data_IF_277250162532
#
_entry.id   IF_277250162532
#
_cell.length_a   1.000
_cell.length_b   1.000
_cell.length_c   1.000
_cell.angle_alpha   90.00
_cell.angle_beta   90.00
_cell.angle_gamma   90.00
#
_symmetry.space_group_name_H-M   'P 1'
#
loop_
_entity.id
_entity.type
_entity.pdbx_description
1 polymer ?
#
# COMPACT_ATOMS: atom_id res chain seq x y z
N UNK A 1 8.58 2.07 -55.21
CA UNK A 1 9.13 2.46 -53.66
C UNK A 1 10.20 3.45 -53.62
N UNK A 2 10.09 4.90 -53.38
CA UNK A 2 10.82 5.57 -54.06
C UNK A 2 11.13 6.42 -52.14
N UNK A 3 13.17 5.41 -52.63
CA UNK A 3 13.89 5.68 -51.15
C UNK A 3 14.17 7.68 -51.25
N UNK A 4 13.49 8.17 -50.17
CA UNK A 4 13.93 9.42 -49.69
C UNK A 4 15.30 9.62 -49.87
N UNK A 5 16.50 10.53 -50.48
CA UNK A 5 17.39 10.99 -50.55
C UNK A 5 17.73 11.33 -48.61
N UNK A 6 19.28 10.63 -48.26
CA UNK A 6 19.71 10.47 -46.89
C UNK A 6 20.01 11.83 -46.62
N UNK A 7 19.81 13.24 -47.29
CA UNK A 7 19.91 14.35 -46.35
C UNK A 7 18.61 15.09 -46.47
N UNK A 8 17.61 14.39 -46.85
CA UNK A 8 16.48 15.13 -46.53
C UNK A 8 15.82 14.53 -45.01
N UNK A 9 16.53 13.15 -44.50
CA UNK A 9 16.43 12.79 -43.26
C UNK A 9 16.59 13.33 -42.44
N UNK A 10 18.05 13.41 -42.41
CA UNK A 10 18.87 14.24 -41.39
C UNK A 10 18.48 15.49 -41.54
N UNK A 11 17.44 16.24 -42.46
CA UNK A 11 17.11 17.22 -41.82
C UNK A 11 15.43 17.25 -41.20
N UNK A 12 14.64 16.39 -41.48
CA UNK A 12 13.58 15.73 -40.74
C UNK A 12 13.71 15.56 -39.24
N UNK A 13 14.61 14.81 -39.06
CA UNK A 13 14.95 14.19 -37.67
C UNK A 13 15.53 15.75 -37.27
N UNK A 14 16.58 16.51 -37.34
CA UNK A 14 17.11 17.98 -36.92
C UNK A 14 15.53 18.75 -36.74
N UNK A 15 14.73 18.89 -37.71
CA UNK A 15 13.24 19.68 -36.87
C UNK A 15 12.62 18.69 -36.22
N UNK A 16 12.70 17.50 -36.13
CA UNK A 16 12.08 16.87 -35.30
C UNK A 16 12.59 17.33 -33.81
N UNK A 17 14.12 17.64 -33.76
CA UNK A 17 14.68 17.19 -32.22
C UNK A 17 14.64 18.53 -31.86
N UNK A 18 14.25 19.96 -32.90
CA UNK A 18 14.46 21.19 -32.76
C UNK A 18 13.33 21.45 -31.84
N UNK A 19 12.20 21.27 -32.76
CA UNK A 19 10.70 21.03 -32.27
C UNK A 19 10.16 20.91 -30.93
N UNK A 20 11.10 19.50 -30.57
CA UNK A 20 10.75 18.83 -29.20
C UNK A 20 11.36 19.84 -28.06
N UNK A 21 12.54 20.35 -28.42
CA UNK A 21 13.57 21.31 -27.25
C UNK A 21 12.73 22.64 -27.79
N UNK A 22 11.78 23.35 -28.65
CA UNK A 22 11.07 24.43 -28.30
C UNK A 22 9.80 24.19 -27.25
N UNK A 23 9.26 23.38 -27.53
CA UNK A 23 8.61 22.86 -27.01
C UNK A 23 8.32 22.35 -25.14
N UNK A 24 9.68 21.68 -25.06
CA UNK A 24 9.92 21.42 -23.66
C UNK A 24 10.43 23.02 -22.98
N UNK A 25 11.10 23.74 -23.44
CA UNK A 25 11.53 25.02 -23.20
C UNK A 25 9.90 26.07 -22.70
N UNK A 26 9.16 26.35 -24.11
CA UNK A 26 7.84 26.79 -23.71
C UNK A 26 7.49 26.22 -22.09
N UNK A 27 7.21 25.04 -22.24
CA UNK A 27 6.17 24.22 -21.07
C UNK A 27 7.19 24.55 -19.95
N UNK A 28 8.78 24.49 -19.64
CA UNK A 28 9.70 24.77 -18.62
C UNK A 28 9.06 26.53 -18.63
N UNK A 29 9.22 27.32 -19.40
CA UNK A 29 8.98 28.97 -19.02
C UNK A 29 7.48 29.21 -18.63
N UNK A 30 6.24 28.21 -19.04
CA UNK A 30 5.24 28.45 -18.69
C UNK A 30 4.80 28.12 -17.33
N UNK A 31 5.81 27.00 -16.52
CA UNK A 31 5.89 26.08 -15.15
C UNK A 31 6.34 27.54 -14.05
N UNK A 32 7.95 28.19 -14.52
CA UNK A 32 7.45 29.17 -14.27
C UNK A 32 6.90 30.02 -13.91
N UNK A 33 6.43 30.91 -15.28
CA UNK A 33 5.01 31.36 -14.90
C UNK A 33 3.84 31.46 -13.71
N UNK A 34 3.62 30.13 -13.94
CA UNK A 34 2.58 29.94 -12.95
C UNK A 34 3.17 29.28 -11.34
N UNK A 35 4.31 29.26 -11.53
CA UNK A 35 4.94 29.25 -10.10
C UNK A 35 5.10 29.83 -9.32
N UNK A 36 4.43 30.86 -8.80
CA UNK A 36 4.38 32.02 -7.55
C UNK A 36 3.71 30.94 -6.67
N UNK A 37 4.59 30.39 -5.95
CA UNK A 37 4.89 29.76 -4.34
C UNK A 37 4.15 31.02 -3.59
N UNK A 38 3.13 31.66 -3.56
CA UNK A 38 2.74 32.24 -2.65
C UNK A 38 1.14 32.73 -1.67
N UNK A 39 0.16 31.38 -2.21
CA UNK A 39 -1.06 31.35 -2.16
C UNK A 39 -1.33 30.05 -0.68
N UNK A 40 0.64 29.69 -0.52
CA UNK A 40 0.32 29.00 0.86
C UNK A 40 0.24 29.07 2.15
N UNK A 41 0.02 29.66 2.45
CA UNK A 41 0.31 30.00 3.91
C UNK A 41 -0.91 31.01 4.58
N UNK A 42 -1.86 30.06 5.60
CA UNK A 42 -2.80 31.14 6.08
C UNK A 42 -3.74 29.87 6.53
N UNK A 43 -3.25 28.62 7.33
CA UNK A 43 -3.95 27.83 8.16
C UNK A 43 -4.06 27.81 9.55
N UNK A 44 -5.18 29.14 10.11
CA UNK A 44 -5.04 29.79 11.29
C UNK A 44 -5.36 28.33 12.61
N UNK A 45 -4.26 27.96 12.94
CA UNK A 45 -4.53 26.93 14.26
C UNK A 45 -5.37 27.99 15.59
N UNK A 46 -6.27 26.55 15.67
CA UNK A 46 -6.99 27.10 16.80
C UNK A 46 -5.52 26.60 18.59
N UNK A 47 -5.81 27.30 19.33
CA UNK A 47 -5.02 27.53 20.42
C UNK A 47 -5.12 26.07 21.40
N UNK A 48 -3.68 24.85 21.61
CA UNK A 48 -4.31 24.11 22.39
C UNK A 48 -2.80 24.72 23.43
N UNK A 49 -3.51 24.65 24.87
CA UNK A 49 -2.70 25.13 25.91
C UNK A 49 -1.56 24.05 26.29
N UNK A 50 -0.28 24.28 26.56
CA UNK A 50 0.43 23.38 26.66
C UNK A 50 0.98 22.96 27.86
N UNK A 51 0.84 22.47 29.16
CA UNK A 51 1.68 21.78 30.17
C UNK A 51 2.45 20.81 30.24
N UNK A 52 3.75 21.05 30.20
CA UNK A 52 4.68 19.86 30.08
C UNK A 52 5.32 19.74 31.46
N UNK A 53 5.66 18.66 32.05
CA UNK A 53 6.53 18.64 33.58
C UNK A 53 7.77 18.46 32.89
N UNK A 54 8.85 19.00 33.65
CA UNK A 54 9.87 19.02 33.61
C UNK A 54 10.53 17.92 34.38
N UNK A 55 11.34 17.12 33.76
CA UNK A 55 12.10 15.68 34.46
C UNK A 55 13.32 16.28 34.11
N UNK A 56 14.44 15.93 35.21
CA UNK A 56 15.55 16.46 35.99
C UNK A 56 16.30 15.12 35.07
N UNK A 57 17.96 15.03 35.16
CA UNK A 57 18.77 14.01 34.90
C UNK A 57 19.15 13.49 35.83
N UNK A 58 19.43 11.99 36.29
CA UNK A 58 20.33 11.72 36.99
C UNK A 58 20.47 9.80 36.70
N UNK A 59 21.73 9.82 36.17
CA UNK A 59 22.16 8.20 35.86
C UNK A 59 22.11 7.94 37.47
N UNK A 60 22.09 6.39 37.17
CA UNK A 60 23.24 5.65 38.18
C UNK A 60 23.63 4.08 37.33
N UNK A 61 24.78 3.96 37.44
CA UNK A 61 25.51 2.86 36.74
C UNK A 61 24.79 1.62 37.63
N UNK A 62 24.99 0.08 37.30
CA UNK A 62 25.73 -1.08 37.14
C UNK A 62 25.40 -2.39 37.11
N UNK A 63 26.13 -3.14 36.26
CA UNK A 63 25.97 -4.33 36.67
C UNK A 63 25.32 -5.53 35.92
N UNK A 64 26.30 -6.20 34.94
CA UNK A 64 26.03 -7.49 34.64
C UNK A 64 25.16 -8.47 35.04
N UNK A 65 24.64 -9.05 35.18
CA UNK A 65 23.87 -10.33 35.16
C UNK A 65 23.33 -11.42 34.01
N UNK A 66 23.97 -12.66 33.08
CA UNK A 66 23.49 -13.20 31.94
C UNK A 66 22.18 -14.07 32.60
N UNK A 67 21.06 -13.88 31.88
CA UNK A 67 20.01 -14.82 32.34
C UNK A 67 19.54 -15.16 31.22
N UNK A 68 19.66 -16.92 31.10
CA UNK A 68 19.13 -17.76 30.18
C UNK A 68 17.28 -17.33 29.72
N UNK A 69 17.06 -17.47 28.45
CA UNK A 69 15.96 -17.46 27.66
C UNK A 69 15.04 -18.75 28.56
N UNK A 70 13.99 -18.62 29.20
CA UNK A 70 13.65 -20.23 29.67
C UNK A 70 12.63 -20.80 28.47
N UNK A 71 13.28 -22.08 28.34
CA UNK A 71 12.58 -22.77 27.03
C UNK A 71 11.41 -23.62 28.25
N UNK A 72 10.27 -23.13 28.03
CA UNK A 72 9.05 -24.31 28.75
C UNK A 72 8.27 -24.30 27.82
N UNK A 73 8.01 -25.28 26.62
CA UNK A 73 7.42 -26.59 26.09
C UNK A 73 5.97 -26.56 26.93
N UNK A 74 4.68 -25.98 26.75
CA UNK A 74 3.59 -26.16 27.05
C UNK A 74 2.68 -25.76 25.87
N UNK A 75 2.21 -27.26 25.13
CA UNK A 75 1.19 -27.19 24.21
C UNK A 75 -0.14 -26.30 24.35
N UNK A 76 0.51 -25.26 23.60
CA UNK A 76 -1.39 -24.58 23.63
C UNK A 76 -1.57 -25.20 22.38
N UNK A 77 -2.53 -26.02 22.95
CA UNK A 77 -3.59 -26.98 21.70
C UNK A 77 -4.36 -26.21 20.91
N UNK A 78 -4.28 -26.47 19.54
CA UNK A 78 -4.75 -25.26 18.40
C UNK A 78 -6.17 -25.38 18.78
N UNK A 79 -6.78 -24.19 19.21
CA UNK A 79 -7.78 -23.10 18.54
C UNK A 79 -7.29 -21.80 17.50
N UNK A 80 -6.95 -22.49 16.51
CA UNK A 80 -7.18 -21.16 15.72
C UNK A 80 -8.67 -21.12 15.33
N UNK A 81 -9.30 -20.20 15.82
CA UNK A 81 -10.43 -19.96 15.53
C UNK A 81 -9.72 -18.61 14.49
N UNK A 82 -10.08 -19.40 13.18
CA UNK A 82 -9.60 -18.94 12.05
C UNK A 82 -11.01 -17.84 11.92
N UNK A 83 -10.81 -16.83 11.85
CA UNK A 83 -11.74 -15.54 11.85
C UNK A 83 -12.74 -15.46 10.96
N UNK A 84 -12.17 -15.79 9.69
CA UNK A 84 -13.22 -15.87 8.55
C UNK A 84 -12.85 -17.31 8.09
N UNK A 85 -13.10 -18.25 9.29
CA UNK A 85 -13.59 -19.70 8.59
C UNK A 85 -15.08 -19.89 8.24
N UNK A 86 -16.00 -19.44 8.54
CA UNK A 86 -17.50 -18.66 8.36
C UNK A 86 -17.79 -17.78 7.51
N UNK A 87 -16.95 -17.01 7.01
CA UNK A 87 -17.23 -15.58 6.42
C UNK A 87 -17.16 -15.95 5.46
N UNK A 88 -17.79 -15.03 4.07
CA UNK A 88 -18.00 -15.09 2.46
C UNK A 88 -18.36 -13.63 2.45
N UNK A 89 -18.41 -13.04 1.17
CA UNK A 89 -18.67 -11.95 0.59
C UNK A 89 -19.69 -11.09 0.87
N UNK A 90 -21.08 -12.35 1.48
CA UNK A 90 -22.26 -11.36 1.84
C UNK A 90 -22.37 -11.66 2.89
N UNK A 91 -21.14 -11.93 3.96
CA UNK A 91 -21.39 -11.82 5.66
C UNK A 91 -21.70 -10.56 6.18
N UNK A 92 -22.40 -10.70 7.51
CA UNK A 92 -22.93 -9.36 7.78
C UNK A 92 -21.40 -8.18 8.07
N UNK A 93 -22.01 -6.93 7.64
CA UNK A 93 -21.08 -5.70 7.34
C UNK A 93 -20.54 -5.58 9.03
N UNK A 94 -20.78 -6.30 10.31
CA UNK A 94 -20.34 -6.02 11.64
C UNK A 94 -19.50 -6.86 11.95
N UNK A 95 -20.30 -8.06 11.32
CA UNK A 95 -18.76 -9.59 11.40
C UNK A 95 -17.68 -9.42 10.61
N UNK A 96 -18.09 -8.82 9.48
CA UNK A 96 -16.63 -8.55 8.53
C UNK A 96 -15.69 -7.26 8.60
N UNK A 97 -15.96 -6.54 9.68
CA UNK A 97 -15.49 -5.31 10.10
C UNK A 97 -14.59 -5.68 11.49
N UNK A 98 -15.38 -6.85 12.44
CA UNK A 98 -14.55 -7.22 13.44
C UNK A 98 -13.93 -7.93 13.20
N UNK A 99 -13.55 -9.06 12.08
CA UNK A 99 -13.11 -9.86 11.63
C UNK A 99 -11.77 -9.18 11.00
N UNK A 100 -11.79 -7.99 10.36
CA UNK A 100 -10.71 -7.50 9.75
C UNK A 100 -10.17 -6.83 10.79
N UNK A 101 -10.57 -6.08 12.15
CA UNK A 101 -10.28 -5.60 13.45
C UNK A 101 -8.93 -6.84 14.08
N UNK A 102 -9.85 -7.82 14.21
CA UNK A 102 -9.39 -9.23 14.50
C UNK A 102 -8.09 -9.63 14.11
N UNK A 103 -8.18 -9.82 12.51
CA UNK A 103 -6.82 -10.43 12.20
C UNK A 103 -5.67 -9.13 12.25
N UNK A 104 -6.09 -8.16 11.98
CA UNK A 104 -4.82 -7.10 12.15
C UNK A 104 -4.19 -6.68 13.06
N UNK A 105 -5.16 -6.94 14.18
CA UNK A 105 -4.29 -7.02 15.95
C UNK A 105 -3.96 -8.28 16.12
N UNK A 106 -4.26 -9.35 15.93
CA UNK A 106 -3.76 -10.77 15.56
C UNK A 106 -2.02 -10.51 15.24
N UNK A 107 -2.18 -10.48 13.48
CA UNK A 107 -1.18 -9.83 12.53
C UNK A 107 -0.14 -11.35 12.66
N UNK A 108 -1.33 -12.48 12.62
CA UNK A 108 -0.65 -14.10 12.18
C UNK A 108 0.43 -14.49 11.03
N UNK A 109 1.33 -14.62 10.81
CA UNK A 109 1.96 -14.58 9.93
C UNK A 109 2.01 -16.42 9.84
N UNK A 110 1.72 -16.96 8.77
CA UNK A 110 1.23 -17.90 8.39
C UNK A 110 2.82 -18.63 7.91
N UNK A 111 3.05 -20.18 8.33
CA UNK A 111 4.42 -20.76 8.07
C UNK A 111 6.09 -20.46 8.39
N UNK A 112 5.83 -19.44 9.41
CA UNK A 112 6.81 -18.83 10.01
C UNK A 112 7.39 -19.42 10.87
N UNK A 113 7.01 -21.13 11.42
CA UNK A 113 7.50 -22.34 12.22
C UNK A 113 8.48 -22.99 10.80
N UNK A 114 7.73 -22.43 9.09
CA UNK A 114 8.63 -23.83 8.70
C UNK A 114 10.13 -23.15 8.06
N UNK A 115 10.30 -21.80 7.97
CA UNK A 115 10.80 -20.56 6.93
C UNK A 115 11.53 -19.88 8.18
N UNK A 116 12.88 -20.04 8.32
CA UNK A 116 13.63 -18.66 9.13
C UNK A 116 14.00 -17.45 8.51
N UNK A 117 13.00 -16.22 8.33
CA UNK A 117 13.35 -15.51 8.26
C UNK A 117 14.12 -14.74 8.89
N UNK A 118 15.51 -14.74 7.59
CA UNK A 118 17.20 -14.45 7.30
C UNK A 118 17.47 -13.11 8.80
N UNK A 119 16.24 -12.34 9.28
CA UNK A 119 16.23 -11.02 9.80
C UNK A 119 17.32 -10.04 9.02
N UNK A 120 17.29 -9.07 9.76
CA UNK A 120 18.08 -7.92 8.93
C UNK A 120 18.15 -7.03 8.01
N UNK A 121 19.26 -7.09 7.17
CA UNK A 121 19.13 -5.93 6.10
C UNK A 121 18.96 -6.49 4.65
N UNK A 122 19.56 -7.77 4.93
CA UNK A 122 19.12 -8.47 3.68
C UNK A 122 17.62 -9.53 3.46
N UNK A 123 16.59 -9.50 4.76
CA UNK A 123 15.64 -9.76 4.60
C UNK A 123 14.38 -8.92 3.63
N UNK A 124 13.42 -9.34 2.51
CA UNK A 124 12.83 -8.52 1.53
C UNK A 124 11.43 -8.56 2.38
N UNK A 125 10.92 -7.46 2.49
CA UNK A 125 9.59 -7.66 2.54
C UNK A 125 8.75 -7.28 1.77
N UNK A 126 7.45 -8.17 1.61
CA UNK A 126 6.85 -8.02 -0.30
C UNK A 126 5.15 -7.40 0.18
N UNK A 127 5.03 -6.48 -0.01
CA UNK A 127 3.47 -5.81 0.23
C UNK A 127 2.91 -6.04 -0.93
N UNK A 128 1.96 -6.87 -1.21
CA UNK A 128 1.16 -6.69 -2.14
C UNK A 128 -0.40 -6.52 -1.74
N UNK A 129 -0.48 -5.47 -2.85
CA UNK A 129 -1.82 -4.74 -3.12
C UNK A 129 -3.06 -5.56 -3.55
N UNK A 130 -4.12 -6.35 -3.22
CA UNK A 130 -4.68 -7.22 -3.48
C UNK A 130 -6.29 -6.30 -3.25
N UNK A 131 -7.16 -6.82 -4.68
CA UNK A 131 -8.73 -6.50 -4.71
C UNK A 131 -9.56 -7.48 -4.70
N UNK A 132 -10.09 -7.42 -5.93
CA UNK A 132 -10.86 -8.92 -6.05
C UNK A 132 -10.28 -9.67 -7.50
N UNK A 133 -9.15 -9.54 -7.96
CA UNK A 133 -8.88 -9.84 -9.58
C UNK A 133 -8.04 -11.50 -8.82
N UNK A 134 -8.72 -12.36 -8.46
CA UNK A 134 -7.91 -13.60 -8.43
C UNK A 134 -7.30 -14.50 -9.55
N UNK A 135 -7.47 -14.59 -10.96
CA UNK A 135 -6.82 -15.17 -11.64
C UNK A 135 -5.63 -14.38 -12.08
N UNK A 136 -5.27 -12.89 -11.56
CA UNK A 136 -3.97 -12.30 -11.86
C UNK A 136 -3.45 -12.92 -10.65
N UNK A 137 -4.23 -12.47 -8.86
CA UNK A 137 -3.82 -12.85 -8.16
C UNK A 137 -2.73 -14.44 -8.50
N UNK A 138 -3.22 -15.26 -8.97
CA UNK A 138 -3.06 -16.90 -8.90
C UNK A 138 -1.64 -17.22 -9.56
N UNK A 139 -1.50 -15.88 -11.10
CA UNK A 139 -0.29 -15.66 -11.56
C UNK A 139 1.13 -14.83 -11.15
N UNK A 140 0.92 -14.03 -10.25
CA UNK A 140 1.39 -13.24 -9.16
C UNK A 140 2.59 -14.51 -8.47
N UNK A 141 1.13 -15.10 -7.70
CA UNK A 141 1.76 -16.35 -6.51
C UNK A 141 2.37 -16.91 -7.19
N UNK A 142 2.20 -17.92 -8.39
CA UNK A 142 2.80 -18.79 -9.13
C UNK A 142 4.26 -18.46 -9.74
N UNK A 143 4.72 -17.07 -10.29
CA UNK A 143 5.16 -16.46 -10.56
C UNK A 143 6.84 -16.44 -9.33
N UNK A 144 5.96 -15.66 -8.12
CA UNK A 144 6.58 -15.74 -6.17
C UNK A 144 7.16 -17.16 -6.26
N UNK A 145 6.42 -18.27 -6.47
CA UNK A 145 6.88 -19.56 -5.95
C UNK A 145 8.03 -20.20 -6.36
N UNK A 146 8.26 -19.56 -7.82
CA UNK A 146 9.27 -19.73 -8.81
C UNK A 146 10.35 -19.03 -7.99
N UNK A 147 10.25 -17.12 -7.65
CA UNK A 147 11.81 -16.37 -7.21
C UNK A 147 12.16 -17.26 -6.37
N UNK A 148 13.66 -17.20 -6.58
CA UNK A 148 15.03 -17.72 -6.22
C UNK A 148 15.24 -16.86 -4.74
N UNK A 149 15.04 -17.80 -3.52
CA UNK A 149 15.43 -16.80 -2.36
C UNK A 149 13.89 -16.70 -1.59
N UNK A 150 12.67 -16.63 -2.37
CA UNK A 150 11.48 -16.79 -1.79
C UNK A 150 11.02 -16.80 -0.29
N UNK A 151 11.96 -18.06 0.29
CA UNK A 151 11.37 -18.64 1.17
C UNK A 151 12.00 -17.70 2.71
N UNK A 152 12.94 -16.94 2.22
CA UNK A 152 13.35 -15.68 3.19
C UNK A 152 12.99 -14.53 2.85
N UNK A 153 11.88 -13.96 2.44
CA UNK A 153 11.15 -13.31 2.09
C UNK A 153 9.68 -12.73 3.00
N UNK A 154 9.39 -12.12 3.64
CA UNK A 154 7.83 -12.51 4.09
C UNK A 154 7.03 -11.56 2.87
N UNK A 155 5.88 -12.37 2.36
CA UNK A 155 4.60 -11.96 1.27
C UNK A 155 3.86 -11.38 2.36
N UNK A 156 3.31 -9.93 2.62
CA UNK A 156 2.19 -9.36 2.95
C UNK A 156 1.22 -9.27 2.07
N UNK A 157 0.06 -9.47 2.43
CA UNK A 157 -1.24 -9.43 1.08
C UNK A 157 -2.16 -8.42 1.91
N UNK A 158 -2.11 -7.23 1.02
CA UNK A 158 -2.97 -6.02 1.83
C UNK A 158 -4.56 -5.90 1.14
N UNK A 159 -5.53 -6.18 1.77
CA UNK A 159 -6.85 -6.62 1.32
C UNK A 159 -7.58 -5.23 1.31
N UNK A 160 -8.64 -4.59 0.79
CA UNK A 160 -9.52 -4.08 0.46
C UNK A 160 -11.05 -4.57 0.40
N UNK A 161 -10.95 -5.94 -0.36
CA UNK A 161 -11.86 -6.34 -0.47
C UNK A 161 -11.52 -7.98 0.31
N UNK A 162 -13.12 -8.34 0.91
CA UNK A 162 -13.17 -10.07 1.54
C UNK A 162 -13.58 -10.97 0.20
N UNK A 163 -12.61 -11.64 -0.23
CA UNK A 163 -13.61 -12.95 -1.17
C UNK A 163 -12.59 -13.80 -0.61
N UNK A 164 -13.85 -15.18 -0.67
CA UNK A 164 -13.29 -16.44 0.26
C UNK A 164 -12.24 -17.14 -0.70
N UNK A 165 -12.31 -17.30 -2.12
CA UNK A 165 -11.51 -17.70 -3.05
C UNK A 165 -10.39 -16.91 -2.65
N UNK A 166 -9.83 -15.86 -2.61
CA UNK A 166 -8.99 -15.44 -2.38
C UNK A 166 -7.84 -15.25 -1.16
N UNK A 167 -8.98 -15.94 -0.26
CA UNK A 167 -8.44 -15.84 1.39
C UNK A 167 -7.88 -17.13 1.03
N UNK A 168 -8.68 -18.27 0.94
CA UNK A 168 -8.15 -19.72 0.69
C UNK A 168 -6.83 -19.96 -0.33
N UNK A 169 -7.09 -19.08 -1.22
CA UNK A 169 -6.00 -19.08 -2.48
C UNK A 169 -4.47 -18.32 -1.44
N UNK A 170 -4.61 -17.06 -0.67
CA UNK A 170 -3.35 -17.09 0.16
C UNK A 170 -3.02 -17.62 1.15
N UNK A 171 -3.70 -18.64 1.43
CA UNK A 171 -3.97 -19.46 2.65
C UNK A 171 -3.23 -20.49 2.49
N UNK A 172 -3.27 -21.02 0.97
CA UNK A 172 -2.85 -22.15 1.06
C UNK A 172 -1.42 -22.19 0.20
N UNK A 173 -0.48 -20.70 0.63
CA UNK A 173 0.61 -20.48 0.25
C UNK A 173 1.79 -21.29 1.21
N UNK A 174 2.67 -21.85 0.63
CA UNK A 174 3.37 -22.97 1.49
C UNK A 174 5.16 -22.76 1.18
N UNK A 175 5.05 -21.95 0.18
CA UNK A 175 7.04 -21.61 -0.03
C UNK A 175 7.45 -21.05 0.47
N UNK A 176 6.66 -19.91 1.82
CA UNK A 176 7.44 -18.58 2.43
C UNK A 176 6.38 -18.46 3.50
N UNK A 177 7.07 -17.39 4.39
CA UNK A 177 6.30 -16.78 5.31
C UNK A 177 5.15 -15.79 4.83
N UNK A 178 3.96 -15.52 5.30
CA UNK A 178 2.93 -15.29 4.66
C UNK A 178 2.08 -14.43 6.07
N UNK A 179 1.77 -13.16 5.75
CA UNK A 179 0.96 -12.23 6.40
C UNK A 179 -0.54 -11.77 5.50
N UNK A 180 -1.35 -12.21 6.29
CA UNK A 180 -3.21 -10.97 5.47
C UNK A 180 -3.12 -9.62 6.50
N UNK A 181 -3.15 -8.64 5.81
CA UNK A 181 -3.99 -7.20 6.85
C UNK A 181 -4.97 -6.87 5.44
N UNK A 182 -6.12 -6.46 6.12
CA UNK A 182 -7.36 -5.73 5.79
C UNK A 182 -7.48 -4.27 6.29
N UNK A 183 -7.28 -4.09 4.74
CA UNK A 183 -8.06 -2.19 4.93
C UNK A 183 -8.90 -1.88 5.17
N UNK A 184 -8.99 -1.27 6.82
CA UNK A 184 -10.21 -1.05 7.78
C UNK A 184 -11.60 -0.09 6.97
N UNK A 185 -11.01 0.32 6.16
CA UNK A 185 -12.05 1.37 5.47
C UNK A 185 -12.69 1.30 3.78
N UNK A 186 -12.49 -0.53 3.58
CA UNK A 186 -12.95 -0.51 2.32
C UNK A 186 -14.36 -0.23 2.55
N UNK A 187 -14.62 -0.36 1.22
CA UNK A 187 -16.10 0.41 0.64
C UNK A 187 -17.04 -0.32 1.04
N UNK A 188 -16.26 -2.37 0.90
CA UNK A 188 -17.37 -3.66 1.40
C UNK A 188 -18.02 -2.71 2.61
N UNK A 189 -16.74 -2.55 3.43
CA UNK A 189 -17.41 -1.97 5.14
C UNK A 189 -18.44 -1.21 5.02
N UNK A 190 -18.40 -0.50 3.99
CA UNK A 190 -18.81 0.96 3.95
C UNK A 190 -19.48 1.15 2.71
N UNK A 191 -20.85 0.07 2.62
CA UNK A 191 -21.07 0.64 1.39
C UNK A 191 -22.30 1.39 0.64
N UNK A 192 -22.95 1.95 2.26
CA UNK A 192 -24.02 3.33 2.09
C UNK A 192 -23.61 4.44 2.97
N UNK A 193 -22.35 4.74 3.10
CA UNK A 193 -21.84 5.76 4.46
C UNK A 193 -20.33 5.99 3.14
N UNK A 194 -19.58 7.07 3.37
CA UNK A 194 -18.51 7.70 3.13
C UNK A 194 -17.07 6.86 4.53
N UNK A 195 -16.57 6.11 3.95
CA UNK A 195 -16.34 5.98 2.27
C UNK A 195 -16.33 5.13 1.36
N UNK A 196 -17.56 4.46 1.32
CA UNK A 196 -18.12 4.02 0.47
C UNK A 196 -19.11 4.94 -0.77
N UNK A 197 -20.31 4.38 -0.83
CA UNK A 197 -20.98 5.57 -1.70
C UNK A 197 -22.20 5.74 -1.12
N UNK A 198 -22.55 7.03 -0.94
CA UNK A 198 -23.32 7.76 0.03
C UNK A 198 -24.79 7.96 -0.96
N UNK A 199 -26.21 7.74 -0.46
CA UNK A 199 -27.30 8.18 -1.13
C UNK A 199 -27.27 9.76 -1.93
N UNK A 200 -26.50 10.68 -0.68
CA UNK A 200 -26.38 12.03 -0.72
C UNK A 200 -25.27 12.66 -1.59
N UNK A 201 -24.15 12.19 -2.08
CA UNK A 201 -23.35 11.94 -2.79
C UNK A 201 -23.67 12.73 -4.12
N UNK A 202 -23.27 14.10 -4.55
CA UNK A 202 -23.08 14.22 -5.60
C UNK A 202 -23.22 13.33 -6.99
N UNK A 203 -23.83 13.39 -8.09
CA UNK A 203 -23.31 12.56 -9.21
C UNK A 203 -22.30 13.14 -10.06
N UNK A 204 -21.15 12.05 -10.58
CA UNK A 204 -20.02 12.44 -11.10
C UNK A 204 -20.24 13.85 -11.71
N UNK A 205 -21.04 13.74 -12.56
CA UNK A 205 -21.08 14.95 -13.74
C UNK A 205 -22.06 16.32 -13.88
N UNK A 206 -22.76 16.04 -12.35
CA UNK A 206 -24.13 16.98 -12.52
C UNK A 206 -22.88 18.47 -12.23
N UNK A 207 -23.29 19.49 -13.10
CA UNK A 207 -22.69 20.89 -12.89
C UNK A 207 -22.66 21.35 -11.47
N UNK A 208 -21.24 22.06 -10.93
CA UNK A 208 -21.23 22.64 -9.80
C UNK A 208 -22.77 22.84 -9.20
N UNK A 209 -23.31 24.21 -10.13
CA UNK A 209 -23.99 25.40 -9.68
C UNK A 209 -25.85 24.13 -9.58
N UNK A 210 -25.59 23.21 -10.24
CA UNK A 210 -27.34 22.11 -9.78
C UNK A 210 -26.47 21.76 -8.42
N UNK A 211 -25.48 21.07 -8.73
CA UNK A 211 -24.83 20.18 -7.32
C UNK A 211 -25.69 20.92 -5.64
N UNK A 212 -24.79 22.45 -5.79
CA UNK A 212 -25.32 23.27 -4.72
C UNK A 212 -26.55 23.26 -4.67
N UNK A 213 -28.00 23.63 -5.83
CA UNK A 213 -28.93 23.71 -5.81
C UNK A 213 -29.74 22.04 -5.35
N UNK A 214 -29.21 20.78 -5.55
CA UNK A 214 -29.70 20.66 -4.80
C UNK A 214 -29.30 19.45 -3.80
N UNK A 215 -27.77 20.42 -2.74
CA UNK A 215 -27.37 20.37 -1.45
C UNK A 215 -27.01 18.87 -1.43
N UNK A 216 -26.42 17.98 -2.31
CA UNK A 216 -25.77 16.84 -2.17
C UNK A 216 -24.31 17.31 -1.50
N UNK A 217 -23.99 16.10 -0.90
CA UNK A 217 -23.16 16.29 0.93
C UNK A 217 -21.82 16.55 0.25
N UNK A 218 -21.38 16.67 -1.00
CA UNK A 218 -19.77 17.30 -1.41
C UNK A 218 -20.19 18.69 -2.45
N UNK A 219 -21.48 18.94 -2.29
CA UNK A 219 -21.39 19.76 -3.46
C UNK A 219 -20.53 21.02 -3.49
N UNK A 220 -19.84 21.73 -2.32
CA UNK A 220 -18.82 22.46 -2.91
C UNK A 220 -17.69 22.34 -2.73
N UNK A 221 -17.34 20.68 -2.78
CA UNK A 221 -16.22 20.30 -2.94
C UNK A 221 -15.81 19.06 -4.60
N UNK A 222 -15.90 19.41 -5.33
CA UNK A 222 -15.66 18.73 -7.15
C UNK A 222 -13.99 18.73 -7.27
N UNK A 223 -13.66 18.13 -7.78
CA UNK A 223 -12.38 17.85 -8.47
C UNK A 223 -11.77 19.13 -9.04
N UNK A 224 -10.60 19.43 -9.39
CA UNK A 224 -9.93 20.67 -10.30
C UNK A 224 -10.93 20.62 -11.53
N UNK A 225 -11.28 19.76 -12.28
CA UNK A 225 -12.12 19.34 -13.53
C UNK A 225 -13.96 19.50 -13.61
N UNK A 226 -14.13 19.74 -12.21
CA UNK A 226 -15.35 20.26 -12.13
C UNK A 226 -16.15 18.75 -11.94
N UNK A 227 -15.66 17.53 -11.72
CA UNK A 227 -16.17 16.50 -11.56
C UNK A 227 -16.31 16.16 -9.97
N UNK A 228 -17.54 15.02 -9.26
CA UNK A 228 -17.70 14.85 -8.07
C UNK A 228 -16.88 13.05 -7.49
N UNK A 229 -16.88 13.01 -6.48
CA UNK A 229 -16.41 11.49 -6.02
C UNK A 229 -16.73 10.38 -6.64
N UNK A 230 -15.95 9.27 -7.01
CA UNK A 230 -16.66 8.29 -7.13
C UNK A 230 -15.65 7.32 -5.96
N UNK A 231 -16.79 6.36 -4.99
CA UNK A 231 -15.83 5.62 -4.20
C UNK A 231 -14.89 4.83 -4.59
N UNK A 232 -15.04 4.04 -5.58
CA UNK A 232 -14.22 2.85 -6.07
C UNK A 232 -12.93 3.63 -6.40
N UNK A 233 -12.89 4.79 -7.00
CA UNK A 233 -11.67 5.42 -7.57
C UNK A 233 -10.69 5.83 -6.37
N UNK A 234 -11.44 6.64 -5.26
CA UNK A 234 -11.05 6.98 -3.94
C UNK A 234 -10.38 6.01 -3.08
N UNK A 235 -10.97 4.57 -2.88
CA UNK A 235 -10.59 3.35 -2.58
C UNK A 235 -8.99 3.32 -2.62
N UNK A 236 -8.76 3.26 -4.28
CA UNK A 236 -7.41 2.70 -4.82
C UNK A 236 -6.42 3.26 -4.27
N UNK A 237 -6.35 4.78 -4.13
CA UNK A 237 -5.36 5.64 -3.35
C UNK A 237 -5.54 5.66 -1.78
N UNK A 238 -6.64 5.35 -1.16
CA UNK A 238 -6.75 5.59 0.31
C UNK A 238 -5.88 4.05 0.87
N UNK A 239 -6.17 2.76 0.13
CA UNK A 239 -5.86 1.67 0.07
C UNK A 239 -4.36 1.71 0.26
N UNK A 240 -3.78 2.31 -0.65
CA UNK A 240 -2.53 2.49 -1.13
C UNK A 240 -1.39 3.58 -0.14
N UNK A 241 -2.18 3.96 0.65
CA UNK A 241 -1.89 5.42 1.62
C UNK A 241 -1.56 4.66 3.29
N UNK A 242 -2.74 4.13 3.40
CA UNK A 242 -2.91 3.36 4.43
C UNK A 242 -2.12 2.23 4.69
N UNK A 243 -1.98 1.03 3.59
CA UNK A 243 -1.20 0.49 3.77
C UNK A 243 0.22 0.55 3.57
N UNK A 244 0.86 1.34 3.21
CA UNK A 244 2.16 2.19 3.62
C UNK A 244 2.67 2.66 5.09
N UNK A 245 1.85 3.75 5.20
CA UNK A 245 1.73 3.78 6.90
C UNK A 245 1.49 2.71 7.69
N UNK A 246 0.72 1.54 7.43
CA UNK A 246 0.76 0.56 8.06
C UNK A 246 1.62 -0.37 8.41
N UNK A 247 2.31 -0.72 7.44
CA UNK A 247 3.86 -1.32 6.77
C UNK A 247 4.89 -0.89 7.72
N UNK A 248 5.09 0.53 7.84
CA UNK A 248 6.08 0.82 8.06
C UNK A 248 5.77 1.68 9.48
N UNK A 249 4.74 1.65 9.98
CA UNK A 249 4.83 2.44 11.77
C UNK A 249 4.12 1.49 12.22
N UNK A 250 2.88 1.11 11.74
CA UNK A 250 2.07 0.02 12.70
C UNK A 250 2.54 -1.50 13.41
N UNK A 251 2.57 -2.17 12.18
CA UNK A 251 3.31 -3.26 11.72
C UNK A 251 4.23 -3.72 12.69
N UNK A 252 3.75 -4.64 13.84
CA UNK A 252 4.56 -5.34 14.82
C UNK A 252 5.24 -6.14 13.95
N UNK A 253 5.46 -6.83 13.31
CA UNK A 253 6.29 -8.09 12.27
C UNK A 253 7.14 -6.62 11.34
N UNK A 254 7.12 -5.97 11.35
CA UNK A 254 8.04 -4.85 10.68
C UNK A 254 8.93 -3.40 11.16
N UNK A 255 7.92 -3.13 12.54
CA UNK A 255 8.85 -2.38 13.36
C UNK A 255 10.83 -2.12 13.21
N UNK A 256 11.22 -3.11 13.64
CA UNK A 256 12.34 -2.78 13.21
C UNK A 256 13.15 -3.68 12.02
N UNK A 257 12.27 -4.02 10.95
CA UNK A 257 12.84 -4.05 9.68
C UNK A 257 13.85 -3.28 9.22
N UNK A 258 14.71 -3.40 8.53
CA UNK A 258 16.36 -2.57 8.08
C UNK A 258 16.24 -2.82 6.83
N UNK A 259 15.74 -4.26 5.93
CA UNK A 259 15.96 -4.11 4.81
C UNK A 259 15.47 -3.75 3.95
N UNK A 260 15.34 -3.62 2.27
CA UNK A 260 13.90 -3.00 1.98
C UNK A 260 12.65 -4.31 1.83
N UNK A 261 11.44 -2.66 1.53
CA UNK A 261 10.20 -3.12 1.58
C UNK A 261 9.82 -3.04 0.19
N UNK A 262 9.44 -4.32 -0.62
CA UNK A 262 8.84 -4.08 -2.10
C UNK A 262 7.05 -3.76 -2.12
N UNK A 263 6.87 -2.84 -2.84
CA UNK A 263 5.49 -3.06 -3.43
C UNK A 263 4.84 -3.18 -4.65
N UNK A 264 4.00 -4.07 -4.73
CA UNK A 264 3.62 -5.02 -5.66
C UNK A 264 1.95 -4.67 -5.91
N UNK A 265 1.48 -5.21 -7.13
CA UNK A 265 -0.38 -4.64 -7.19
C UNK A 265 -0.63 -6.43 -7.31
N UNK A 266 -1.63 -7.01 -7.50
CA UNK A 266 -2.11 -8.45 -7.64
C UNK A 266 -1.86 -8.89 -9.48
N UNK A 267 -1.96 -7.74 -9.76
CA UNK A 267 -1.56 -8.17 -11.39
C UNK A 267 -0.11 -7.91 -11.74
N UNK A 268 0.80 -7.86 -11.11
CA UNK A 268 2.30 -8.19 -11.33
C UNK A 268 2.60 -9.49 -11.85
N UNK A 269 3.65 -9.86 -13.06
CA UNK A 269 4.27 -10.63 -12.43
C UNK A 269 5.59 -10.42 -12.36
N UNK A 270 6.91 -11.57 -11.11
CA UNK A 270 8.01 -11.23 -11.26
C UNK A 270 8.76 -11.91 -12.16
N UNK A 271 9.86 -12.06 -12.15
CA UNK A 271 11.06 -12.91 -13.15
C UNK A 271 11.74 -13.79 -11.81
N UNK A 272 12.47 -14.51 -12.09
CA UNK A 272 13.13 -15.76 -11.40
C UNK A 272 14.20 -15.12 -10.39
N UNK A 273 14.89 -14.08 -10.66
CA UNK A 273 15.83 -13.65 -10.25
C UNK A 273 15.65 -12.18 -9.76
N UNK A 274 14.44 -12.08 -9.49
CA UNK A 274 13.76 -10.53 -9.31
C UNK A 274 14.34 -9.81 -7.43
N UNK A 275 14.24 -11.02 -6.92
CA UNK A 275 15.13 -11.06 -5.25
C UNK A 275 16.80 -10.63 -5.50
N UNK A 276 17.47 -11.24 -6.31
CA UNK A 276 18.61 -11.23 -6.23
C UNK A 276 19.16 -9.50 -6.79
N UNK A 277 18.21 -9.37 -7.87
CA UNK A 277 18.63 -8.05 -8.85
C UNK A 277 18.38 -6.91 -7.77
N UNK A 278 17.45 -7.11 -7.03
CA UNK A 278 16.50 -6.23 -5.97
C UNK A 278 17.84 -5.72 -4.99
N UNK A 279 18.26 -7.09 -4.49
CA UNK A 279 19.25 -6.73 -3.12
C UNK A 279 20.48 -6.58 -3.61
N UNK A 280 21.17 -6.65 -4.87
CA UNK A 280 22.34 -5.81 -5.55
C UNK A 280 22.16 -4.34 -5.83
N UNK A 281 20.77 -4.24 -6.44
CA UNK A 281 20.74 -2.71 -6.68
C UNK A 281 20.82 -1.84 -5.36
N UNK A 282 19.64 -2.86 -4.20
CA UNK A 282 19.85 -1.91 -3.00
C UNK A 282 21.38 -1.99 -2.17
N UNK A 283 22.13 -2.90 -2.03
CA UNK A 283 23.70 -2.31 -2.02
C UNK A 283 24.24 -1.48 -2.48
N UNK A 284 24.33 -1.82 -3.93
CA UNK A 284 25.29 -0.57 -4.79
C UNK A 284 24.73 1.16 -4.22
N UNK A 285 22.92 1.23 -3.99
CA UNK A 285 22.91 2.17 -3.58
C UNK A 285 23.57 2.76 -2.42
N UNK A 286 23.89 1.63 -1.58
CA UNK A 286 24.00 2.39 -0.02
C UNK A 286 25.70 1.88 0.24
N UNK A 287 26.44 1.88 -0.67
CA UNK A 287 28.10 2.03 -1.24
C UNK A 287 27.97 3.20 -1.13
#
# INVERSE_FOLDING_TARGET
MRILPRRSVKGLVIFIFATFLAVNLIFLLRVSENGSLKDAVEFNSPTLVTTSPKMTSSEPSQTVTNQRIPTSSSVRSVVTDNVFANLSESSDIKLLRKAFEENNRKEYVRNLNKFDLKGGEDTVVIIVQVHDRSDYLKYLIESLRQATGISQSLLVFSHDYFARHIHDTIASIDFCPVLQIYYPFAMQLYPKEFPGEHSKDCPRNIPRSEAIKSKCNNAEFPDHYGHYREAKYAQIKHHWFWKANYVFDQLTTTKYHRGPILFLEEDHFVAKDFLYTLLKMYRFRSS
#
